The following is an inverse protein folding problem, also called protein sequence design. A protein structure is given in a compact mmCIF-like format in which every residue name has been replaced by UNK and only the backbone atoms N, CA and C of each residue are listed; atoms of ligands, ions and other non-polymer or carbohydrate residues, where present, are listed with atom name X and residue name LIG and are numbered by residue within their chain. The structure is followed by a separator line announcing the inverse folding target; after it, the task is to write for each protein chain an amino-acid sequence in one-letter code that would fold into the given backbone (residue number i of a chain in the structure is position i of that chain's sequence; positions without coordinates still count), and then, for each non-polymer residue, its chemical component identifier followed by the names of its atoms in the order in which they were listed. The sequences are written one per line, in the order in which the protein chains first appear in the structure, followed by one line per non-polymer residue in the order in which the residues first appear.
data_IF_260293050300
#
_entry.id   IF_260293050300
#
_cell.length_a   1.000
_cell.length_b   1.000
_cell.length_c   1.000
_cell.angle_alpha   90.00
_cell.angle_beta   90.00
_cell.angle_gamma   90.00
#
_symmetry.space_group_name_H-M   'P 1'
#
loop_
_entity.id
_entity.type
_entity.pdbx_description
1 polymer ?
#
# COMPACT_ATOMS: atom_id res chain seq x y z
N UNK A 1 1.03 1.16 30.84
CA UNK A 1 0.20 0.22 30.14
C UNK A 1 0.98 -0.10 28.86
N UNK A 2 0.75 -1.68 29.02
CA UNK A 2 1.40 -2.58 27.72
C UNK A 2 0.65 -2.54 26.42
N UNK A 3 1.63 -1.50 25.73
CA UNK A 3 1.04 -1.59 23.75
C UNK A 3 1.26 -3.54 23.77
N UNK A 4 0.20 -3.37 23.39
CA UNK A 4 -0.20 -4.86 22.92
C UNK A 4 0.38 -4.63 21.35
N UNK A 5 1.45 -4.68 20.90
CA UNK A 5 2.00 -4.57 19.62
C UNK A 5 1.41 -6.08 19.14
N UNK A 6 0.81 -6.23 18.39
CA UNK A 6 0.05 -7.50 18.31
C UNK A 6 0.73 -7.62 16.32
N UNK A 7 1.83 -8.15 16.55
CA UNK A 7 2.42 -8.55 15.47
C UNK A 7 1.56 -9.12 14.38
N UNK A 8 1.49 -7.86 12.65
CA UNK A 8 0.41 -8.04 11.97
C UNK A 8 0.24 -9.95 11.68
N UNK A 9 -0.99 -10.15 12.21
CA UNK A 9 -1.61 -11.97 11.57
C UNK A 9 -1.91 -12.29 10.38
N UNK A 10 -1.10 -13.67 10.31
CA UNK A 10 -0.84 -14.23 9.12
C UNK A 10 -2.04 -13.99 8.05
N UNK A 11 -3.44 -13.91 8.36
CA UNK A 11 -4.31 -13.76 7.82
C UNK A 11 -4.56 -12.53 7.26
N UNK A 12 -4.34 -11.20 8.07
CA UNK A 12 -4.03 -10.31 7.43
C UNK A 12 -3.13 -10.12 6.36
N UNK A 13 -2.22 -10.66 6.58
CA UNK A 13 -0.99 -10.65 5.50
C UNK A 13 -1.15 -11.26 4.04
N UNK A 14 -1.64 -11.90 4.52
CA UNK A 14 -2.59 -12.76 3.29
C UNK A 14 -3.29 -12.35 2.45
N UNK A 15 -4.15 -11.74 3.36
CA UNK A 15 -5.22 -11.27 2.64
C UNK A 15 -4.81 -9.54 1.83
N UNK A 16 -3.75 -9.03 2.50
CA UNK A 16 -3.27 -7.89 1.99
C UNK A 16 -2.68 -8.07 0.48
N UNK A 17 -2.03 -9.54 0.55
CA UNK A 17 -1.20 -9.87 -0.59
C UNK A 17 -2.44 -10.21 -1.54
N UNK A 18 -3.13 -10.68 -1.16
CA UNK A 18 -4.36 -11.64 -2.14
C UNK A 18 -4.91 -10.00 -3.38
N UNK A 19 -5.71 -9.42 -2.19
CA UNK A 19 -5.92 -7.83 -2.60
C UNK A 19 -4.95 -7.14 -3.61
N UNK A 20 -3.73 -6.87 -3.39
CA UNK A 20 -2.68 -6.69 -3.97
C UNK A 20 -2.69 -7.62 -5.18
N UNK A 21 -3.08 -8.53 -5.39
CA UNK A 21 -2.74 -9.30 -6.69
C UNK A 21 -3.88 -9.28 -7.34
N UNK A 22 -4.87 -8.93 -7.04
CA UNK A 22 -6.10 -9.14 -7.61
C UNK A 22 -6.68 -7.79 -8.45
N UNK A 23 -6.00 -6.70 -8.12
CA UNK A 23 -5.37 -5.22 -8.46
C UNK A 23 -4.60 -5.44 -9.51
N UNK A 24 -3.40 -5.41 -9.73
CA UNK A 24 -2.45 -6.00 -10.01
C UNK A 24 -2.54 -6.63 -11.18
N UNK A 25 -3.52 -7.21 -10.81
CA UNK A 25 -3.68 -8.63 -12.36
C UNK A 25 -4.80 -7.69 -13.54
N UNK A 26 -5.53 -6.60 -13.02
CA UNK A 26 -6.41 -6.21 -13.38
C UNK A 26 -5.43 -5.10 -14.65
N UNK A 27 -4.64 -4.93 -14.28
CA UNK A 27 -3.73 -3.50 -14.92
C UNK A 27 -2.44 -5.02 -15.59
N UNK A 28 -2.38 -6.04 -15.60
CA UNK A 28 -1.32 -6.74 -16.21
C UNK A 28 -0.28 -6.49 -15.60
N UNK A 29 0.06 -6.23 -14.38
CA UNK A 29 1.12 -6.68 -13.25
C UNK A 29 1.37 -7.77 -12.93
N UNK A 30 2.48 -8.13 -12.92
CA UNK A 30 2.85 -9.02 -12.45
C UNK A 30 2.22 -9.53 -10.81
N UNK A 31 2.31 -10.36 -10.64
CA UNK A 31 2.02 -11.05 -8.77
C UNK A 31 2.68 -10.50 -7.54
N UNK A 32 2.35 -10.03 -6.55
CA UNK A 32 3.68 -9.79 -5.49
C UNK A 32 3.84 -11.16 -4.87
N UNK A 33 5.13 -11.11 -4.25
CA UNK A 33 5.22 -11.93 -3.14
C UNK A 33 5.65 -11.62 -1.98
N UNK A 34 5.09 -11.81 -0.59
CA UNK A 34 5.13 -11.58 0.33
C UNK A 34 6.61 -11.37 0.70
N UNK A 35 6.76 -11.10 1.21
CA UNK A 35 8.58 -10.30 1.93
C UNK A 35 8.59 -9.91 3.77
N UNK A 36 9.24 -10.97 3.80
CA UNK A 36 9.20 -11.20 5.40
C UNK A 36 10.16 -9.58 6.05
N UNK A 37 11.62 -9.70 5.42
CA UNK A 37 11.86 -8.56 6.04
C UNK A 37 10.87 -7.59 5.90
N UNK A 38 10.44 -6.90 4.61
CA UNK A 38 9.62 -5.87 4.52
C UNK A 38 8.34 -5.81 5.69
N UNK A 39 7.63 -6.51 6.00
CA UNK A 39 6.46 -7.20 6.62
C UNK A 39 7.30 -6.29 8.33
N UNK A 40 8.35 -7.07 8.94
CA UNK A 40 9.41 -6.51 10.35
C UNK A 40 9.56 -5.19 9.61
N UNK A 41 10.10 -4.22 9.07
CA UNK A 41 10.32 -2.80 8.88
C UNK A 41 9.04 -2.23 8.83
N UNK A 42 7.88 -2.35 7.90
CA UNK A 42 6.75 -2.29 7.63
C UNK A 42 5.81 -2.09 9.65
N UNK A 43 5.98 -2.98 9.96
CA UNK A 43 5.37 -3.24 11.32
C UNK A 43 6.14 -2.09 12.38
N UNK A 44 7.61 -2.07 12.17
CA UNK A 44 8.12 -1.27 13.30
C UNK A 44 8.04 0.06 12.85
N UNK A 45 7.50 0.92 11.90
CA UNK A 45 7.13 1.82 11.27
C UNK A 45 5.57 1.87 11.54
N UNK A 46 4.74 0.79 11.31
CA UNK A 46 3.31 1.48 12.25
C UNK A 46 3.07 1.58 13.18
N UNK A 47 4.10 0.96 14.13
CA UNK A 47 3.99 1.20 15.70
C UNK A 47 4.85 2.68 15.90
N UNK A 48 5.70 3.22 15.06
CA UNK A 48 6.43 4.00 15.30
C UNK A 48 5.16 5.48 15.18
N UNK A 49 4.34 5.20 14.14
CA UNK A 49 3.26 6.01 14.02
C UNK A 49 1.98 6.28 15.15
N UNK A 50 1.08 4.63 15.50
CA UNK A 50 0.81 5.06 16.51
C UNK A 50 1.35 5.41 17.54
N UNK A 51 2.44 5.07 17.86
CA UNK A 51 2.94 5.93 18.81
C UNK A 51 3.38 7.34 19.07
N UNK A 52 3.59 8.14 17.27
CA UNK A 52 3.58 9.29 17.44
C UNK A 52 2.68 9.86 17.38
N UNK A 53 1.05 9.57 16.98
CA UNK A 53 0.05 9.90 16.12
C UNK A 53 0.42 10.94 15.00
N UNK A 54 1.19 10.79 14.34
CA UNK A 54 2.00 11.45 12.87
C UNK A 54 1.64 10.70 11.55
N UNK A 55 0.91 11.26 10.50
CA UNK A 55 0.94 10.30 9.68
C UNK A 55 2.51 10.96 8.66
N UNK A 56 3.44 9.89 8.36
CA UNK A 56 4.84 10.03 8.15
C UNK A 56 5.53 8.77 6.86
N UNK A 57 5.99 8.96 6.23
CA UNK A 57 6.33 8.47 5.49
C UNK A 57 8.09 8.12 6.32
N UNK A 58 8.56 7.23 6.08
CA UNK A 58 9.83 6.25 6.87
C UNK A 58 10.80 6.91 6.14
N UNK A 59 12.55 6.66 6.47
CA UNK A 59 13.30 7.30 5.90
C UNK A 59 14.19 5.67 5.08
N UNK A 60 13.36 4.95 4.95
CA UNK A 60 14.12 3.35 3.95
C UNK A 60 13.74 3.83 2.39
N UNK A 61 14.63 3.50 1.55
CA UNK A 61 14.45 3.13 -0.13
C UNK A 61 13.35 2.44 -0.92
N UNK A 62 12.79 1.65 0.40
CA UNK A 62 11.43 1.03 -0.12
C UNK A 62 10.13 1.88 -0.63
N UNK A 63 9.38 1.47 -1.44
CA UNK A 63 8.27 2.01 -1.73
C UNK A 63 7.41 1.82 -0.70
N UNK A 64 6.41 3.09 -0.33
CA UNK A 64 5.79 3.11 1.03
C UNK A 64 4.31 3.73 0.51
N UNK A 65 3.65 3.00 0.74
CA UNK A 65 1.86 3.65 1.22
C UNK A 65 1.41 3.42 2.64
N UNK A 66 0.89 4.59 3.40
CA UNK A 66 0.12 4.93 4.72
C UNK A 66 -1.23 4.96 4.73
N UNK A 67 -1.96 4.31 5.46
CA UNK A 67 -3.30 4.17 5.59
C UNK A 67 -3.23 4.35 7.01
N UNK A 68 -4.47 5.97 7.26
CA UNK A 68 -4.62 5.96 8.65
C UNK A 68 -6.26 5.98 8.71
N UNK A 69 -6.88 5.05 10.05
CA UNK A 69 -8.30 5.31 10.25
C UNK A 69 -8.46 5.19 11.68
N UNK A 70 -9.55 6.19 12.25
CA UNK A 70 -9.62 6.38 13.33
C UNK A 70 -11.33 6.24 13.67
N UNK A 71 -11.82 6.00 14.77
CA UNK A 71 -13.27 5.69 15.25
C UNK A 71 -13.52 6.05 17.00
N UNK A 72 -14.65 6.14 16.55
CA UNK A 72 -15.00 6.37 18.34
C UNK A 72 -15.14 5.18 18.38
N UNK A 73 -15.40 4.18 18.26
CA UNK A 73 -15.33 3.00 18.86
C UNK A 73 -14.70 1.67 18.26
N UNK A 74 -13.97 0.38 18.71
CA UNK A 74 -13.32 -0.33 18.50
C UNK A 74 -13.52 -0.68 16.62
N UNK A 75 -12.50 -0.48 16.19
CA UNK A 75 -12.63 -1.20 15.14
C UNK A 75 -11.42 -1.99 14.21
N UNK A 76 -11.84 -3.09 13.89
CA UNK A 76 -10.89 -4.00 13.43
C UNK A 76 -10.74 -3.79 12.13
N UNK A 77 -9.33 -3.67 11.33
CA UNK A 77 -9.10 -3.59 9.88
C UNK A 77 -8.67 -4.41 9.61
N UNK A 78 -9.70 -4.98 8.28
CA UNK A 78 -9.19 -6.29 7.81
C UNK A 78 -7.71 -5.55 6.36
N UNK A 79 -7.23 -6.41 6.18
CA UNK A 79 -6.24 -6.36 4.78
C UNK A 79 -6.30 -6.24 3.55
N UNK A 80 -7.78 -6.22 3.22
CA UNK A 80 -8.37 -5.09 1.90
C UNK A 80 -8.70 -3.67 2.32
N UNK A 81 -8.93 -3.31 3.61
CA UNK A 81 -9.38 -1.81 3.72
C UNK A 81 -8.04 -1.26 3.00
N UNK A 82 -7.09 -1.17 3.85
CA UNK A 82 -6.13 -0.17 2.94
C UNK A 82 -5.63 -0.38 1.40
N UNK A 83 -5.92 -1.37 1.15
CA UNK A 83 -5.89 -1.55 -0.46
C UNK A 83 -6.48 -1.21 -0.96
N UNK A 84 -7.73 -1.67 -0.88
CA UNK A 84 -8.99 -0.95 -1.70
C UNK A 84 -9.10 0.57 -1.84
N UNK A 85 -8.84 1.21 -0.27
CA UNK A 85 -8.61 2.63 -0.18
C UNK A 85 -7.76 3.05 -1.21
N UNK A 86 -6.39 2.74 -1.23
CA UNK A 86 -4.85 2.88 -2.35
C UNK A 86 -5.19 2.75 -3.53
N UNK A 87 -6.23 1.78 -3.77
CA UNK A 87 -6.32 2.12 -5.20
C UNK A 87 -7.45 2.66 -5.95
N UNK A 88 -8.34 2.89 -5.01
CA UNK A 88 -9.65 3.90 -5.06
C UNK A 88 -9.06 5.08 -6.08
N UNK A 89 -7.65 5.64 -5.65
CA UNK A 89 -7.21 6.68 -6.32
C UNK A 89 -7.51 7.21 -7.73
N UNK A 90 -7.49 5.40 -8.29
CA UNK A 90 -7.54 5.01 -9.62
C UNK A 90 -8.24 6.09 -10.36
N UNK A 91 -9.44 6.56 -9.51
CA UNK A 91 -10.57 7.65 -10.12
C UNK A 91 -9.98 8.78 -11.04
N UNK A 92 -8.93 9.15 -10.03
CA UNK A 92 -8.66 10.70 -9.68
C UNK A 92 -7.20 10.63 -10.81
N UNK A 93 -6.50 9.16 -11.19
CA UNK A 93 -4.97 9.03 -12.44
C UNK A 93 -5.91 9.05 -14.00
N UNK A 94 -4.78 10.01 -14.05
CA UNK A 94 -5.14 10.38 -16.38
C UNK A 94 -4.27 9.37 -16.65
N UNK A 95 -4.43 8.43 -17.43
CA UNK A 95 -3.73 7.44 -18.19
C UNK A 95 -3.16 8.11 -19.01
N UNK A 96 -4.01 9.11 -19.86
CA UNK A 96 -3.32 9.82 -20.89
C UNK A 96 -2.59 10.90 -21.04
N UNK A 97 -2.03 11.35 -19.59
CA UNK A 97 -0.79 12.03 -19.38
C UNK A 97 0.17 11.43 -17.99
N UNK A 98 0.70 10.18 -18.22
CA UNK A 98 1.87 9.75 -17.70
C UNK A 98 2.51 10.23 -16.75
N UNK A 99 2.46 10.06 -15.45
CA UNK A 99 3.64 10.91 -14.45
C UNK A 99 2.95 10.52 -13.07
N UNK A 100 3.68 11.54 -12.15
CA UNK A 100 3.61 11.78 -10.40
C UNK A 100 1.80 13.02 -10.94
N UNK A 101 1.27 12.28 -10.26
CA UNK A 101 -0.40 13.66 -10.47
C UNK A 101 -0.47 12.96 -8.70
N UNK A 102 -1.27 14.55 -8.13
CA UNK A 102 -1.11 14.52 -6.70
C UNK A 102 -2.41 13.65 -6.81
N UNK A 103 -2.43 12.99 -5.39
CA UNK A 103 -3.44 12.28 -4.60
C UNK A 103 -3.71 10.85 -5.80
N UNK A 104 -2.73 10.26 -6.30
CA UNK A 104 -2.70 8.96 -6.97
C UNK A 104 -1.37 7.81 -6.47
N UNK A 105 -0.76 8.65 -6.23
CA UNK A 105 0.56 8.16 -5.64
C UNK A 105 0.88 6.79 -4.63
N UNK A 106 -0.48 6.90 -3.81
CA UNK A 106 -0.81 4.89 -3.69
C UNK A 106 -1.15 4.41 -4.55
N UNK A 107 -2.43 4.18 -5.41
CA UNK A 107 -2.62 3.68 -6.46
C UNK A 107 -1.27 3.16 -7.50
N UNK A 108 -0.67 4.42 -7.80
CA UNK A 108 0.47 3.80 -8.82
C UNK A 108 1.58 3.04 -8.02
N UNK A 109 1.54 2.89 -6.53
CA UNK A 109 2.41 2.28 -5.89
C UNK A 109 1.96 1.02 -6.16
N UNK A 110 0.62 0.44 -5.47
CA UNK A 110 -0.20 -0.59 -5.74
C UNK A 110 -0.13 -1.36 -7.09
N UNK A 111 -0.09 -0.28 -8.54
CA UNK A 111 -0.32 -1.21 -9.50
C UNK A 111 0.94 -1.39 -10.26
N UNK A 112 2.19 -0.60 -9.54
CA UNK A 112 3.69 -0.56 -10.26
C UNK A 112 4.28 -1.88 -10.45
N UNK A 113 4.18 -1.95 -12.13
CA UNK A 113 4.45 -2.97 -12.44
C UNK A 113 5.81 -3.67 -12.19
N UNK A 114 6.75 -2.57 -12.00
CA UNK A 114 8.49 -3.24 -11.65
C UNK A 114 8.53 -3.32 -10.14
N UNK A 115 7.51 -3.52 -9.20
CA UNK A 115 7.60 -4.40 -7.51
C UNK A 115 7.31 -5.01 -7.84
N UNK A 116 8.25 -6.35 -7.31
CA UNK A 116 8.10 -7.83 -6.85
C UNK A 116 7.62 -8.11 -5.55
N UNK A 117 8.10 -7.03 -4.59
CA UNK A 117 7.60 -7.84 -3.20
C UNK A 117 7.31 -6.45 -2.31
N UNK A 118 6.21 -7.38 -1.42
CA UNK A 118 5.74 -5.79 -0.71
C UNK A 118 5.94 -6.67 0.93
N UNK A 119 5.81 -6.02 1.69
CA UNK A 119 5.59 -6.45 3.15
C UNK A 119 4.42 -5.34 4.11
N UNK A 120 3.83 -5.80 4.99
CA UNK A 120 3.00 -5.26 5.55
C UNK A 120 3.30 -5.52 7.38
N UNK A 121 2.61 -4.19 7.86
CA UNK A 121 2.55 -3.62 9.36
C UNK A 121 1.25 -3.29 9.07
N UNK A 122 0.79 -3.33 10.56
CA UNK A 122 -0.60 -3.13 11.46
C UNK A 122 -0.57 -2.67 12.78
N UNK A 123 -0.51 -1.54 12.86
CA UNK A 123 -0.32 -0.91 14.46
C UNK A 123 -2.30 -0.62 14.89
N UNK A 124 -2.31 -0.43 16.36
CA UNK A 124 -3.80 0.00 16.47
C UNK A 124 -3.92 0.16 18.23
N UNK A 125 -4.14 1.56 18.46
CA UNK A 125 -5.16 1.00 19.84
C UNK A 125 -6.13 1.27 20.23
N UNK A 126 -6.89 0.05 19.25
CA UNK A 126 -8.37 0.35 18.94
C UNK A 126 -9.28 0.92 18.40
N UNK A 127 -8.86 2.49 18.55
CA UNK A 127 -9.71 3.33 18.07
C UNK A 127 -9.04 3.86 16.72
N UNK A 128 -7.43 4.12 16.90
CA UNK A 128 -6.82 4.12 15.84
C UNK A 128 -6.03 2.96 15.42
N UNK A 129 -5.87 3.26 13.95
CA UNK A 129 -5.06 2.26 12.87
C UNK A 129 -4.01 2.99 12.06
N UNK A 130 -2.93 2.77 12.18
CA UNK A 130 -1.95 2.46 11.06
C UNK A 130 -2.08 1.47 10.80
N UNK A 131 -2.11 1.06 9.22
CA UNK A 131 -1.31 0.16 8.16
C UNK A 131 -0.16 0.77 7.32
N UNK A 132 1.15 0.32 7.57
CA UNK A 132 2.10 0.56 6.57
C UNK A 132 2.53 -0.69 5.41
N UNK A 133 2.22 -0.53 4.35
CA UNK A 133 2.85 -0.97 2.64
C UNK A 133 3.54 -0.87 2.57
N UNK A 134 4.89 -1.24 2.33
CA UNK A 134 6.63 -1.32 1.72
C UNK A 134 6.35 -2.49 0.52
N UNK A 135 7.07 -1.77 -0.18
CA UNK A 135 7.34 -2.25 -1.54
C UNK A 135 8.99 -2.22 -1.95
N UNK A 136 9.03 -3.44 -2.79
CA UNK A 136 11.03 -3.56 -3.22
C UNK A 136 10.51 -4.40 -4.84
N UNK A 137 11.31 -3.61 -6.35
CA UNK A 137 11.70 -2.34 -5.84
C UNK A 137 10.91 -1.34 -5.67
N UNK A 138 10.92 0.06 -5.36
CA UNK A 138 9.76 1.09 -5.10
C UNK A 138 9.47 1.41 -6.16
N UNK A 139 7.98 1.96 -6.05
CA UNK A 139 7.38 2.45 -7.16
C UNK A 139 7.51 4.17 -7.01
N UNK A 140 6.46 4.66 -7.84
CA UNK A 140 6.62 5.86 -8.08
C UNK A 140 7.75 6.38 -8.77
N UNK A 141 8.76 5.95 -9.18
CA UNK A 141 9.84 6.82 -9.66
C UNK A 141 9.87 7.79 -10.78
N UNK A 142 10.16 8.88 -10.74
CA UNK A 142 10.03 10.15 -11.26
C UNK A 142 10.58 10.54 -12.72
N UNK A 143 11.54 9.50 -13.01
CA UNK A 143 12.29 9.15 -14.29
C UNK A 143 11.32 9.67 -15.14
N UNK A 144 11.77 10.02 -16.41
CA UNK A 144 11.04 9.93 -17.79
C UNK A 144 10.30 9.07 -18.12
N UNK A 145 9.25 8.85 -18.86
CA UNK A 145 8.66 7.08 -19.09
C UNK A 145 8.45 6.22 -17.87
N UNK A 146 8.94 6.38 -16.86
CA UNK A 146 8.77 5.35 -15.63
C UNK A 146 7.44 4.91 -15.05
N UNK A 147 6.05 6.02 -15.34
CA UNK A 147 5.20 5.68 -14.62
C UNK A 147 3.85 5.09 -15.90
N UNK A 148 4.35 5.80 -17.31
CA UNK A 148 3.98 4.84 -18.44
C UNK A 148 4.38 3.40 -18.49
N UNK A 149 5.38 3.51 -18.36
CA UNK A 149 5.56 1.37 -18.36
C UNK A 149 5.06 0.54 -17.16
N UNK A 150 4.88 1.80 -16.38
CA UNK A 150 5.19 0.75 -14.85
C UNK A 150 2.90 1.22 -14.43
N UNK A 151 2.57 2.14 -15.19
CA UNK A 151 1.07 2.21 -14.20
C UNK A 151 -0.31 2.23 -15.69
N UNK A 152 0.20 0.76 -15.65
CA UNK A 152 -0.80 0.12 -16.94
C UNK A 152 -2.47 0.80 -17.16
N UNK A 153 -3.04 0.35 -17.73
CA UNK A 153 -4.90 0.65 -18.48
C UNK A 153 -5.26 -0.77 -17.45
N UNK A 154 -5.93 -0.33 -16.86
CA UNK A 154 -6.90 -1.98 -16.57
C UNK A 154 -7.67 -2.61 -18.17
N UNK A 155 -7.82 -3.97 -17.54
CA UNK A 155 -7.91 -4.60 -19.52
C UNK A 155 -9.53 -4.19 -19.61
N UNK A 156 -10.12 -3.88 -18.40
CA UNK A 156 -11.51 -3.74 -18.46
C UNK A 156 -11.82 -1.94 -19.94
N UNK A 157 -10.61 -0.87 -19.50
CA UNK A 157 -10.87 -0.05 -20.05
C UNK A 157 -9.80 0.43 -21.39
N UNK A 158 -9.85 -0.44 -22.25
CA UNK A 158 -8.83 -0.42 -22.92
C UNK A 158 -10.08 -0.33 -24.20
N UNK A 159 -11.65 -0.36 -23.90
CA UNK A 159 -12.34 0.01 -25.42
C UNK A 159 -13.43 1.01 -24.95
N UNK A 160 -12.93 2.41 -24.37
CA UNK A 160 -13.73 3.42 -23.79
C UNK A 160 -13.37 4.48 -24.38
#
# INVERSE_FOLDING_TARGET
MAFISLQTDEAFKNKFLAIHNEYRKKHGAPALTLNQELCVSAQAWADHLLSTKALQHSNTDNGENLFYAWSSTPKKCTGNEPVDKWYSEIKDYNFSKPGFQPNTGHFTQVVWKSSQEVGVGLATDENTVFVVGQYKPPGNVSNPGYFKDNVLLAGNQINS
#
